data_IF_168012606764
#
_entry.id   IF_168012606764
#
_cell.length_a   1.000
_cell.length_b   1.000
_cell.length_c   1.000
_cell.angle_alpha   90.00
_cell.angle_beta   90.00
_cell.angle_gamma   90.00
#
_symmetry.space_group_name_H-M   'P 1'
#
loop_
_entity.id
_entity.type
_entity.pdbx_description
1 polymer ?
#
# COMPACT_ATOMS: atom_id res chain seq x y z
N UNK A 1 1.82 14.50 20.54
CA UNK A 1 1.85 14.48 19.00
C UNK A 1 0.44 15.46 18.42
N UNK A 2 0.54 16.23 17.63
CA UNK A 2 -1.16 16.36 16.97
C UNK A 2 -1.73 15.23 16.44
N UNK A 3 -3.29 15.12 17.08
CA UNK A 3 -3.98 13.99 16.66
C UNK A 3 -3.94 13.86 14.85
N UNK A 4 -3.76 15.13 14.81
CA UNK A 4 -3.84 14.45 13.02
C UNK A 4 -2.48 14.12 12.37
N UNK A 5 -1.15 14.37 12.95
CA UNK A 5 -0.25 13.36 12.67
C UNK A 5 -0.02 12.32 12.99
N UNK A 6 -0.49 11.61 14.18
CA UNK A 6 -0.56 10.39 14.87
C UNK A 6 -1.69 9.68 13.51
N UNK A 7 -2.54 10.08 13.05
CA UNK A 7 -3.73 9.61 12.29
C UNK A 7 -2.87 9.29 10.76
N UNK A 8 -2.33 9.96 10.11
CA UNK A 8 -1.27 10.15 9.44
C UNK A 8 -0.38 8.75 9.28
N UNK A 9 0.46 9.04 10.28
CA UNK A 9 1.63 7.64 10.73
C UNK A 9 1.03 6.59 10.72
N UNK A 10 -0.50 6.14 10.97
CA UNK A 10 -1.11 4.91 11.31
C UNK A 10 -1.50 4.67 9.84
N UNK A 11 -2.31 5.43 9.21
CA UNK A 11 -2.69 5.21 7.80
C UNK A 11 -1.52 4.88 6.66
N UNK A 12 -0.26 5.51 6.53
CA UNK A 12 0.68 5.29 6.11
C UNK A 12 1.35 3.64 6.29
N UNK A 13 1.27 3.73 7.62
CA UNK A 13 2.14 2.07 8.12
C UNK A 13 0.82 1.03 7.81
N UNK A 14 -0.17 1.51 7.75
CA UNK A 14 -1.44 0.18 7.52
C UNK A 14 -1.60 -0.06 5.88
N UNK A 15 -1.42 1.54 5.27
CA UNK A 15 -1.24 1.22 3.77
C UNK A 15 -0.09 0.26 3.26
N UNK A 16 0.74 0.83 4.07
CA UNK A 16 2.50 -0.31 3.49
C UNK A 16 2.17 -1.29 4.07
N UNK A 17 1.58 -1.68 4.47
CA UNK A 17 1.20 -3.32 4.97
C UNK A 17 0.10 -4.10 4.19
N UNK A 18 -0.53 -3.30 3.84
CA UNK A 18 -1.47 -3.52 2.88
C UNK A 18 -1.02 -3.65 1.29
N UNK A 19 -0.34 -2.91 0.91
CA UNK A 19 0.07 -2.82 -0.25
C UNK A 19 1.49 -4.01 -0.70
N UNK A 20 2.19 -3.98 0.78
CA UNK A 20 3.39 -5.33 0.62
C UNK A 20 2.59 -6.54 0.23
N UNK A 21 1.83 -6.45 1.01
CA UNK A 21 0.88 -8.34 0.88
C UNK A 21 0.39 -8.43 -0.08
N UNK A 22 -0.44 -7.36 -0.91
CA UNK A 22 -0.60 -7.38 -2.00
C UNK A 22 0.37 -7.30 -3.09
N UNK A 23 1.13 -7.00 -3.04
CA UNK A 23 2.23 -6.53 -4.30
C UNK A 23 3.19 -8.31 -3.92
N UNK A 24 3.29 -8.98 -2.80
CA UNK A 24 3.80 -10.22 -2.29
C UNK A 24 2.84 -11.73 -2.98
N UNK A 25 1.10 -11.38 -3.21
CA UNK A 25 0.33 -11.78 -3.48
C UNK A 25 0.86 -12.27 -5.10
N UNK A 26 0.39 -10.89 -5.78
CA UNK A 26 0.69 -10.57 -7.08
C UNK A 26 1.96 -11.18 -7.79
N UNK A 27 2.76 -10.53 -7.05
CA UNK A 27 4.48 -11.62 -7.24
C UNK A 27 4.60 -13.19 -7.40
N UNK A 28 3.62 -13.93 -6.17
CA UNK A 28 3.67 -14.92 -6.30
C UNK A 28 2.74 -15.81 -7.47
N UNK A 29 1.42 -14.63 -8.20
CA UNK A 29 0.62 -14.98 -8.99
C UNK A 29 1.55 -14.91 -10.49
N UNK A 30 2.42 -14.00 -10.74
CA UNK A 30 3.17 -13.91 -11.69
C UNK A 30 4.32 -15.01 -12.02
N UNK A 31 4.45 -15.44 -11.04
CA UNK A 31 5.60 -17.06 -11.22
C UNK A 31 4.49 -17.97 -11.08
N UNK A 32 3.43 -18.11 -10.63
CA UNK A 32 2.10 -19.59 -11.14
C UNK A 32 2.70 -20.11 -9.85
N UNK A 33 3.17 -19.47 -8.39
CA UNK A 33 3.36 -19.78 -6.92
C UNK A 33 1.72 -19.86 -5.89
N UNK A 34 1.39 -19.21 -6.77
CA UNK A 34 -0.22 -18.78 -6.01
C UNK A 34 -1.08 -20.16 -5.73
N UNK A 35 -1.41 -20.49 -4.16
CA UNK A 35 -1.92 -21.68 -4.10
C UNK A 35 -3.74 -21.06 -4.27
N UNK A 36 -3.92 -20.13 -4.58
CA UNK A 36 -5.36 -20.03 -4.67
C UNK A 36 -5.78 -19.59 -6.12
N UNK A 37 -7.06 -19.41 -6.80
CA UNK A 37 -7.48 -18.71 -8.27
C UNK A 37 -7.91 -17.01 -7.25
N UNK A 38 -7.58 -15.80 -7.24
CA UNK A 38 -7.80 -15.13 -7.58
C UNK A 38 -10.01 -14.71 -7.86
N UNK A 39 -10.66 -14.82 -6.84
CA UNK A 39 -12.27 -14.56 -7.52
C UNK A 39 -11.84 -13.03 -8.18
N UNK A 40 -11.33 -12.15 -8.19
CA UNK A 40 -10.71 -10.96 -8.17
C UNK A 40 -10.31 -10.62 -9.67
N UNK A 41 -10.26 -10.12 -10.58
CA UNK A 41 -9.29 -9.89 -11.95
C UNK A 41 -8.32 -9.04 -11.73
N UNK A 42 -7.35 -10.11 -11.48
CA UNK A 42 -5.23 -9.85 -11.43
C UNK A 42 -5.58 -8.18 -12.16
N UNK A 43 -5.74 -7.63 -12.95
CA UNK A 43 -5.70 -6.26 -13.05
C UNK A 43 -6.18 -5.18 -12.52
N UNK A 44 -7.30 -6.04 -12.11
CA UNK A 44 -8.27 -4.54 -11.02
C UNK A 44 -6.80 -4.68 -9.65
N UNK A 45 -6.41 -5.94 -8.95
CA UNK A 45 -5.60 -6.07 -7.80
C UNK A 45 -4.35 -5.24 -8.15
N UNK A 46 -3.82 -5.55 -9.19
CA UNK A 46 -2.81 -4.61 -9.87
C UNK A 46 -2.59 -3.05 -9.96
N UNK A 47 -4.25 -2.86 -10.64
CA UNK A 47 -4.64 -1.42 -10.37
C UNK A 47 -4.55 -0.93 -8.97
N UNK A 48 -4.98 -1.55 -8.12
CA UNK A 48 -5.12 -1.63 -6.84
C UNK A 48 -3.64 -1.11 -6.22
N UNK A 49 -3.02 -2.05 -6.38
CA UNK A 49 -1.72 -1.93 -5.83
C UNK A 49 -0.76 -0.74 -6.07
N UNK A 50 -1.16 -0.41 -7.42
CA UNK A 50 -0.50 0.98 -8.12
C UNK A 50 -1.08 2.13 -7.26
N UNK A 51 -2.28 2.09 -7.21
CA UNK A 51 -2.99 2.85 -6.52
C UNK A 51 -2.74 3.42 -5.29
N UNK A 52 -2.48 1.83 -4.35
CA UNK A 52 -1.81 2.16 -3.30
C UNK A 52 -0.29 2.74 -3.12
N UNK A 53 0.75 1.99 -3.92
CA UNK A 53 1.99 2.48 -3.96
C UNK A 53 2.03 4.25 -4.23
N UNK A 54 1.22 5.01 -5.30
CA UNK A 54 1.09 6.27 -5.09
C UNK A 54 0.41 7.12 -4.51
N UNK A 55 -1.03 6.18 -3.43
CA UNK A 55 -1.28 6.53 -2.51
C UNK A 55 -0.25 7.05 -1.36
N UNK A 56 0.49 6.39 -0.73
CA UNK A 56 1.59 6.00 -0.09
C UNK A 56 2.65 7.16 -0.45
N UNK A 57 3.13 7.31 -1.39
CA UNK A 57 4.33 7.84 -1.89
C UNK A 57 3.54 9.93 -1.82
N UNK A 58 2.59 10.32 -1.74
CA UNK A 58 2.19 11.39 -1.45
C UNK A 58 1.81 11.44 0.22
N UNK A 59 1.41 10.37 0.73
CA UNK A 59 1.68 10.73 2.29
C UNK A 59 3.19 10.67 2.50
N UNK A 60 4.27 10.04 2.06
CA UNK A 60 5.29 10.49 2.24
C UNK A 60 6.08 11.93 2.09
N UNK A 61 5.85 12.26 0.74
CA UNK A 61 5.65 13.86 0.47
C UNK A 61 5.19 15.35 1.37
N UNK A 62 3.99 14.47 1.65
CA UNK A 62 3.50 15.22 2.87
C UNK A 62 4.16 15.55 4.10
N UNK A 63 4.57 14.20 4.78
CA UNK A 63 5.23 14.05 5.77
C UNK A 63 6.67 14.88 5.62
N UNK A 64 7.27 14.93 4.94
CA UNK A 64 8.46 15.58 4.34
C UNK A 64 8.08 17.14 4.47
N UNK A 65 6.61 17.80 4.08
CA UNK A 65 6.52 19.29 4.05
C UNK A 65 6.07 19.35 4.71
N UNK A 66 5.39 18.72 5.90
CA UNK A 66 5.08 18.66 7.23
C UNK A 66 5.56 18.76 8.62
N UNK A 67 6.23 17.79 8.08
CA UNK A 67 7.69 17.67 9.05
C UNK A 67 7.10 17.06 10.50
N UNK A 68 6.87 15.56 9.52
CA UNK A 68 6.16 14.58 9.96
C UNK A 68 6.72 13.34 10.47
N UNK A 69 7.58 12.78 11.50
CA UNK A 69 8.53 11.28 11.10
C UNK A 69 7.28 9.98 10.55
N UNK A 70 7.50 9.52 10.08
CA UNK A 70 6.73 8.18 9.03
C UNK A 70 7.03 6.65 9.43
#
# INVERSE_FOLDING_TARGET
MEAYKQRMINEYNELKERQMKLGDMLLAYSKNELDFEPTCPITLLETQWCTMTTYRNILKLRAEIEGIEL
#
